data_IF_105768486550
#
_entry.id   IF_105768486550
#
_cell.length_a   1.000
_cell.length_b   1.000
_cell.length_c   1.000
_cell.angle_alpha   90.00
_cell.angle_beta   90.00
_cell.angle_gamma   90.00
#
_symmetry.space_group_name_H-M   'P 1'
#
loop_
_entity.id
_entity.type
_entity.pdbx_description
1 polymer ?
#
# COMPACT_ATOMS: atom_id res chain seq x y z
N UNK A 1 3.69 -18.99 12.66
CA UNK A 1 2.19 -19.60 11.67
C UNK A 1 1.25 -18.02 10.79
N UNK A 2 1.00 -17.63 12.00
CA UNK A 2 -0.31 -16.93 11.68
C UNK A 2 0.39 -15.71 11.03
N UNK A 3 1.68 -15.22 11.39
CA UNK A 3 2.25 -13.75 10.25
C UNK A 3 2.30 -14.53 8.61
N UNK A 4 2.41 -15.28 8.82
CA UNK A 4 2.41 -15.90 7.43
C UNK A 4 1.39 -15.55 6.92
N UNK A 5 0.40 -16.44 7.44
CA UNK A 5 -1.11 -16.64 6.59
C UNK A 5 -1.31 -14.62 6.12
N UNK A 6 -1.05 -14.13 7.43
CA UNK A 6 -1.49 -12.76 6.98
C UNK A 6 -0.99 -12.27 5.91
N UNK A 7 0.61 -12.64 5.50
CA UNK A 7 0.89 -12.10 4.10
C UNK A 7 0.53 -12.49 3.04
N UNK A 8 0.13 -14.31 2.99
CA UNK A 8 -0.55 -14.68 1.25
C UNK A 8 -1.42 -15.37 1.42
N UNK A 9 -2.70 -14.96 2.48
CA UNK A 9 -4.13 -15.34 2.92
C UNK A 9 -4.96 -14.57 1.65
N UNK A 10 -6.17 -15.27 0.85
CA UNK A 10 -6.88 -14.56 -0.11
C UNK A 10 -7.75 -13.50 0.01
N UNK A 11 -7.59 -12.88 1.76
CA UNK A 11 -8.24 -12.19 1.61
C UNK A 11 -6.63 -10.33 1.43
N UNK A 12 -5.61 -10.78 1.11
CA UNK A 12 -4.48 -9.81 0.69
C UNK A 12 -4.81 -9.34 -0.32
N UNK A 13 -4.17 -7.79 -0.36
CA UNK A 13 -4.38 -6.83 -1.50
C UNK A 13 -3.46 -6.19 -1.11
N UNK A 14 -3.53 -5.43 -2.45
CA UNK A 14 -2.39 -4.41 -2.72
C UNK A 14 -1.95 -3.55 -1.50
N UNK A 15 -2.85 -3.35 -0.51
CA UNK A 15 -2.78 -2.12 0.46
C UNK A 15 -2.18 -3.19 1.94
N UNK A 16 -2.06 -4.19 2.01
CA UNK A 16 -1.36 -5.21 2.79
C UNK A 16 -2.56 -4.65 4.35
N UNK A 17 -4.02 -4.57 3.84
CA UNK A 17 -4.66 -3.99 4.88
C UNK A 17 -6.40 -4.64 4.06
N UNK A 18 -6.93 -6.00 4.89
CA UNK A 18 -7.58 -6.68 4.96
C UNK A 18 -8.94 -6.52 6.05
N UNK A 19 -10.01 -7.03 5.73
CA UNK A 19 -11.38 -7.10 7.01
C UNK A 19 -11.08 -8.74 7.43
N UNK A 20 -10.64 -9.30 8.41
CA UNK A 20 -10.79 -10.75 8.93
C UNK A 20 -11.22 -10.64 10.42
N UNK A 21 -12.69 -10.94 10.36
CA UNK A 21 -13.03 -11.94 11.59
C UNK A 21 -12.51 -12.93 11.74
N UNK A 22 -12.67 -13.15 13.25
CA UNK A 22 -12.05 -14.12 14.14
C UNK A 22 -12.28 -15.61 13.74
N UNK A 23 -13.61 -15.78 13.33
CA UNK A 23 -14.75 -16.75 13.08
C UNK A 23 -13.90 -17.41 11.34
N UNK A 24 -13.39 -16.43 10.66
CA UNK A 24 -13.14 -16.71 9.05
C UNK A 24 -11.27 -17.20 9.53
N UNK A 25 -11.21 -16.59 10.31
CA UNK A 25 -9.18 -16.96 10.75
C UNK A 25 -9.22 -18.47 11.62
N UNK A 26 -9.95 -18.31 12.27
CA UNK A 26 -9.88 -19.69 13.18
C UNK A 26 -10.03 -21.15 12.20
N UNK A 27 -11.41 -20.68 10.74
CA UNK A 27 -11.31 -21.79 10.52
C UNK A 27 -10.53 -22.14 9.16
N UNK A 28 -9.93 -21.21 8.90
CA UNK A 28 -9.02 -21.54 7.83
C UNK A 28 -7.56 -22.00 8.56
N UNK A 29 -7.41 -21.84 9.46
CA UNK A 29 -6.60 -22.13 10.25
C UNK A 29 -6.96 -23.37 11.47
N UNK A 30 -7.57 -23.97 11.09
CA UNK A 30 -8.19 -25.03 12.26
C UNK A 30 -7.91 -24.85 13.73
N UNK A 31 -8.04 -23.78 13.85
CA UNK A 31 -7.26 -22.91 15.14
C UNK A 31 -8.42 -23.06 16.33
N UNK A 32 -8.72 -23.03 17.57
CA UNK A 32 -9.57 -22.35 18.79
C UNK A 32 -9.61 -20.93 18.32
N UNK A 33 -10.80 -20.21 18.72
CA UNK A 33 -10.95 -18.52 18.18
C UNK A 33 -9.95 -18.14 19.08
N UNK A 34 -9.84 -18.59 20.83
CA UNK A 34 -8.99 -18.09 21.66
C UNK A 34 -7.24 -18.14 21.29
N UNK A 35 -6.98 -19.30 20.91
CA UNK A 35 -5.75 -19.38 20.50
C UNK A 35 -5.26 -18.62 19.70
N UNK A 36 -6.37 -18.21 18.34
CA UNK A 36 -6.39 -17.54 17.03
C UNK A 36 -6.01 -15.80 17.81
N UNK A 37 -6.76 -15.62 18.96
CA UNK A 37 -6.92 -14.10 19.18
C UNK A 37 -5.24 -14.17 20.47
N UNK A 38 -5.08 -15.19 20.90
CA UNK A 38 -3.96 -14.43 21.75
C UNK A 38 -2.35 -14.77 20.98
N UNK A 39 -2.18 -15.36 20.13
CA UNK A 39 -1.40 -15.45 18.91
C UNK A 39 -1.44 -13.77 18.31
N UNK A 40 -2.72 -13.95 17.07
CA UNK A 40 -2.86 -12.09 17.47
C UNK A 40 -2.08 -11.01 18.18
N UNK A 41 -2.35 -11.06 19.69
CA UNK A 41 -1.71 -10.27 20.40
C UNK A 41 -0.11 -9.96 20.45
N UNK A 42 0.12 -11.90 20.34
CA UNK A 42 1.83 -11.49 20.16
C UNK A 42 2.31 -10.62 19.25
N UNK A 43 1.35 -10.67 18.03
CA UNK A 43 2.16 -9.83 16.46
C UNK A 43 1.73 -8.45 16.71
N UNK A 44 0.58 -7.98 17.80
CA UNK A 44 0.54 -6.54 17.74
C UNK A 44 1.23 -6.17 18.60
N UNK A 45 1.86 -6.61 20.03
CA UNK A 45 2.80 -6.60 20.71
C UNK A 45 4.26 -6.49 20.27
N UNK A 46 4.68 -7.66 19.40
CA UNK A 46 5.58 -7.34 18.17
C UNK A 46 5.39 -6.05 17.09
N UNK A 47 4.72 -5.34 16.82
CA UNK A 47 4.41 -4.72 16.03
C UNK A 47 4.78 -5.28 14.46
N UNK A 48 4.14 -6.22 14.50
CA UNK A 48 4.21 -6.91 13.13
C UNK A 48 2.81 -6.72 13.06
N UNK A 49 1.50 -6.53 12.98
CA UNK A 49 0.67 -6.18 12.43
C UNK A 49 0.02 -4.76 13.51
N UNK A 50 -1.33 -4.12 12.70
CA UNK A 50 -2.00 -3.41 13.86
C UNK A 50 -3.73 -3.85 13.34
N UNK A 51 -4.27 -3.95 14.48
CA UNK A 51 -5.51 -4.65 14.34
C UNK A 51 -6.64 -3.53 14.87
N UNK A 52 -7.64 -3.38 14.23
CA UNK A 52 -9.21 -2.71 14.61
C UNK A 52 -10.09 -4.04 14.97
N UNK A 53 -10.24 -4.12 16.48
CA UNK A 53 -11.43 -5.37 16.87
C UNK A 53 -13.08 -4.39 16.31
N UNK A 54 -13.40 -3.52 16.55
CA UNK A 54 -14.71 -3.07 15.84
C UNK A 54 -14.83 -2.90 14.45
N UNK A 55 -13.88 -3.02 13.70
CA UNK A 55 -14.05 -3.46 12.12
C UNK A 55 -13.33 -4.62 12.13
N UNK A 56 -12.95 -5.73 12.58
CA UNK A 56 -11.90 -6.53 12.25
C UNK A 56 -10.66 -6.77 11.16
N UNK A 57 -10.48 -5.09 11.41
CA UNK A 57 -9.35 -4.67 9.94
C UNK A 57 -7.75 -4.86 10.36
N UNK A 58 -7.29 -5.82 10.10
CA UNK A 58 -5.63 -6.19 10.06
C UNK A 58 -5.26 -5.65 9.16
N UNK A 59 -4.13 -4.37 9.59
CA UNK A 59 -3.08 -4.51 8.62
C UNK A 59 -1.49 -4.64 9.02
N UNK A 60 -0.33 -5.25 8.08
CA UNK A 60 0.47 -5.95 8.19
C UNK A 60 1.47 -4.79 8.26
N UNK A 61 2.32 -4.50 9.01
CA UNK A 61 3.05 -3.87 9.37
C UNK A 61 4.05 -3.37 8.47
N UNK A 62 4.51 -2.67 7.87
CA UNK A 62 5.67 -2.55 7.16
C UNK A 62 5.54 -3.02 5.45
N UNK A 63 4.49 -3.61 5.27
CA UNK A 63 3.70 -3.87 3.86
C UNK A 63 4.48 -2.60 2.77
N UNK A 64 4.58 -1.71 2.76
CA UNK A 64 4.97 -0.96 1.80
C UNK A 64 6.39 -1.04 1.26
N UNK A 65 7.42 -1.19 2.56
CA UNK A 65 9.04 -1.39 2.45
C UNK A 65 8.83 -3.11 1.35
N UNK A 66 8.34 -3.53 1.79
CA UNK A 66 8.42 -4.72 0.63
C UNK A 66 7.73 -4.65 -0.77
N UNK A 67 6.59 -4.36 -0.22
CA UNK A 67 5.55 -4.42 -1.82
C UNK A 67 4.84 -2.70 -2.37
N UNK A 68 5.64 -1.95 -2.24
CA UNK A 68 5.79 -0.58 -2.90
C UNK A 68 4.65 -0.92 -4.36
N UNK A 69 4.45 0.51 -4.76
CA UNK A 69 3.59 0.70 -6.03
C UNK A 69 4.79 0.61 -6.90
N UNK A 70 4.50 -0.28 -8.22
CA UNK A 70 5.17 -0.30 -8.89
C UNK A 70 5.15 0.78 -10.17
N UNK A 71 3.94 1.49 -10.15
CA UNK A 71 3.54 2.28 -10.91
C UNK A 71 2.73 3.42 -10.42
N UNK A 72 2.66 4.64 -11.43
CA UNK A 72 1.57 5.37 -10.77
C UNK A 72 0.24 5.48 -11.11
N UNK A 73 0.07 4.60 -11.71
CA UNK A 73 -1.79 3.74 -12.04
C UNK A 73 -1.45 2.25 -11.03
N UNK A 74 -0.75 1.85 -10.37
CA UNK A 74 -0.64 0.83 -9.50
C UNK A 74 -0.98 2.00 -8.04
N UNK A 75 -0.44 2.76 -7.95
CA UNK A 75 -0.74 3.93 -6.85
C UNK A 75 -1.93 4.38 -6.89
N UNK A 76 -2.72 4.65 -7.43
CA UNK A 76 -3.78 4.92 -7.73
C UNK A 76 -5.07 4.26 -7.37
N UNK A 77 -4.88 2.51 -7.64
CA UNK A 77 -5.91 1.22 -7.40
C UNK A 77 -5.54 1.56 -5.63
N UNK A 78 -4.21 1.52 -5.29
CA UNK A 78 -3.82 1.45 -4.17
C UNK A 78 -4.58 2.72 -2.82
N UNK A 79 -4.36 3.58 -3.46
CA UNK A 79 -5.13 4.96 -2.88
C UNK A 79 -6.89 4.73 -2.52
N UNK A 80 -7.64 3.69 -3.63
CA UNK A 80 -8.59 3.43 -3.71
C UNK A 80 -9.05 2.25 -3.07
N UNK A 81 -8.17 1.84 -2.60
CA UNK A 81 -8.24 0.94 -1.13
C UNK A 81 -8.25 1.29 0.06
N UNK A 82 -7.14 2.11 0.21
CA UNK A 82 -7.32 2.69 1.33
C UNK A 82 -8.44 3.73 1.65
N UNK A 83 -8.62 4.06 0.61
CA UNK A 83 -9.70 5.20 1.00
C UNK A 83 -10.95 3.99 1.26
N UNK A 84 -11.33 3.32 1.23
CA UNK A 84 -12.57 2.06 1.51
C UNK A 84 -12.34 1.90 2.70
N UNK A 85 -10.86 1.37 3.61
CA UNK A 85 -11.03 0.85 4.89
C UNK A 85 -11.59 1.44 5.80
N UNK A 86 -12.35 0.45 6.70
CA UNK A 86 -13.81 0.93 7.30
C UNK A 86 -13.22 1.82 8.58
N UNK A 87 -11.65 1.43 9.49
CA UNK A 87 -11.44 1.76 10.07
C UNK A 87 -10.38 3.06 10.20
N UNK A 88 -10.62 4.07 10.65
CA UNK A 88 -10.07 5.53 10.70
C UNK A 88 -8.48 5.45 11.17
N UNK A 89 -8.21 4.79 12.00
CA UNK A 89 -7.36 4.38 12.74
C UNK A 89 -6.35 3.57 12.22
N UNK A 90 -6.60 2.66 10.98
CA UNK A 90 -5.90 1.60 10.49
C UNK A 90 -5.80 2.56 9.32
N UNK A 91 -6.92 3.14 8.93
CA UNK A 91 -6.51 3.50 7.12
C UNK A 91 -5.88 4.93 7.42
N UNK A 92 -5.37 6.01 8.19
CA UNK A 92 -4.78 6.78 8.62
C UNK A 92 -3.27 6.94 9.06
N UNK A 93 -3.19 5.51 9.35
CA UNK A 93 -1.54 4.62 9.57
C UNK A 93 -1.40 4.03 7.97
N UNK A 94 -2.28 3.48 7.63
CA UNK A 94 -1.59 2.63 5.87
C UNK A 94 -1.72 3.40 5.13
N UNK A 95 -2.28 4.80 5.15
CA UNK A 95 -2.20 6.22 3.82
C UNK A 95 -0.56 6.79 4.06
N UNK A 96 -0.53 7.03 5.85
CA UNK A 96 1.09 7.93 6.19
C UNK A 96 2.08 6.39 5.51
N UNK A 97 2.04 5.32 6.04
CA UNK A 97 2.87 4.42 5.07
C UNK A 97 3.08 4.17 4.04
N UNK A 98 1.81 4.45 3.12
CA UNK A 98 1.65 3.98 1.77
C UNK A 98 2.69 5.75 1.13
N UNK A 99 2.01 6.86 1.44
CA UNK A 99 2.70 7.71 1.35
C UNK A 99 4.27 8.34 1.14
N UNK A 100 4.80 7.68 2.68
CA UNK A 100 6.26 7.59 2.83
C UNK A 100 7.01 6.73 1.84
N UNK A 101 6.12 5.67 1.61
CA UNK A 101 6.72 4.93 0.25
C UNK A 101 7.05 5.68 -0.77
N UNK A 102 5.76 6.32 -1.19
CA UNK A 102 5.69 6.86 -2.36
C UNK A 102 6.42 8.11 -2.28
N UNK A 103 7.07 8.57 -1.71
CA UNK A 103 8.14 9.42 -1.03
C UNK A 103 9.50 9.66 -2.02
N UNK A 104 9.65 7.84 -1.38
CA UNK A 104 10.86 7.44 -1.38
C UNK A 104 10.85 6.34 -3.15
N UNK A 105 9.43 5.99 -3.39
CA UNK A 105 9.34 5.68 -4.72
C UNK A 105 9.47 6.26 -6.10
N UNK A 106 8.86 7.75 -6.28
CA UNK A 106 9.44 8.99 -6.64
C UNK A 106 10.20 9.96 -6.50
N UNK A 107 11.30 9.34 -5.70
CA UNK A 107 12.40 9.64 -4.98
C UNK A 107 12.19 11.58 -4.89
N UNK A 108 12.86 11.77 -4.28
CA UNK A 108 12.98 13.51 -3.64
C UNK A 108 13.09 14.49 -5.05
N UNK A 109 11.45 15.12 -5.27
CA UNK A 109 11.17 15.08 -6.49
C UNK A 109 12.32 16.30 -6.20
N UNK A 110 13.26 16.44 -7.32
CA UNK A 110 14.24 18.04 -7.33
C UNK A 110 13.02 18.87 -8.10
N UNK A 111 13.40 20.20 -7.21
CA UNK A 111 12.40 20.97 -7.42
C UNK A 111 12.39 21.38 -8.90
N UNK A 112 13.20 20.71 -10.10
CA UNK A 112 13.41 20.97 -11.37
C UNK A 112 12.79 20.42 -12.21
N UNK A 113 12.19 19.42 -11.06
CA UNK A 113 11.01 18.27 -11.98
C UNK A 113 9.52 18.33 -11.79
N UNK A 114 9.18 19.64 -11.32
CA UNK A 114 7.92 20.28 -12.19
C UNK A 114 8.14 20.28 -13.61
N UNK A 115 6.88 19.45 -14.34
CA UNK A 115 6.88 19.56 -15.76
C UNK A 115 6.50 20.99 -16.43
N UNK A 116 7.77 21.91 -16.91
CA UNK A 116 7.30 22.95 -17.42
C UNK A 116 5.63 22.68 -18.54
N UNK A 117 4.62 22.93 -18.06
CA UNK A 117 3.94 22.79 -19.29
C UNK A 117 3.93 23.89 -19.84
N UNK A 118 4.48 23.69 -21.07
CA UNK A 118 4.35 24.58 -22.36
C UNK A 118 5.03 24.45 -23.31
N UNK A 119 5.23 23.74 -24.46
CA UNK A 119 5.60 24.20 -25.99
C UNK A 119 6.40 23.01 -26.38
N UNK A 120 6.46 21.94 -27.15
CA UNK A 120 7.73 21.19 -27.33
C UNK A 120 7.98 22.31 -28.72
N UNK A 121 8.74 23.54 -28.85
CA UNK A 121 9.42 24.48 -29.65
C UNK A 121 10.85 23.79 -30.17
N UNK A 122 11.07 22.80 -29.33
CA UNK A 122 12.77 22.30 -30.12
C UNK A 122 12.46 21.27 -31.04
N UNK A 123 11.21 20.89 -31.24
CA UNK A 123 10.99 19.98 -32.38
C UNK A 123 10.45 20.85 -33.81
N UNK A 124 10.69 22.04 -33.76
CA UNK A 124 9.68 23.29 -34.75
C UNK A 124 10.90 24.06 -35.32
N UNK A 125 12.55 23.57 -35.00
CA UNK A 125 13.71 24.64 -35.27
C UNK A 125 13.48 24.06 -36.82
N UNK A 126 13.48 24.75 -37.74
CA UNK A 126 14.27 24.14 -39.04
C UNK A 126 15.56 23.55 -39.31
N UNK A 127 15.98 23.39 -38.19
CA UNK A 127 17.69 22.53 -38.41
C UNK A 127 17.32 21.21 -38.90
N UNK A 128 16.35 20.61 -38.77
CA UNK A 128 16.33 19.29 -39.10
C UNK A 128 15.29 19.21 -40.57
N UNK A 129 14.91 20.22 -40.89
CA UNK A 129 14.26 19.86 -42.42
C UNK A 129 15.51 20.33 -43.67
N UNK A 130 16.30 19.33 -44.25
CA UNK A 130 17.24 19.93 -45.18
C UNK A 130 16.58 20.86 -46.43
N UNK A 131 16.52 21.38 -46.30
CA UNK A 131 15.99 22.36 -47.65
C UNK A 131 17.12 23.24 -47.80
N UNK A 132 18.65 22.30 -48.24
CA UNK A 132 19.32 23.09 -49.43
C UNK A 132 18.70 23.23 -50.26
N UNK A 133 18.54 24.32 -50.99
CA UNK A 133 17.90 24.94 -52.30
C UNK A 133 17.39 24.03 -53.61
#
# INVERSE_FOLDING_TARGET
MLYLYFLTCEHQNSAGCFRLPNGYASADLGWPTEQYMSVRQILIDGEMIAFDAATSTIYVERWFQHCAAMSDKHAIGIRRVISAIESDVIREKVEADFEASEVLRKGIQNPLDVSFSNGSHLLKSNFMTGRAR
#
